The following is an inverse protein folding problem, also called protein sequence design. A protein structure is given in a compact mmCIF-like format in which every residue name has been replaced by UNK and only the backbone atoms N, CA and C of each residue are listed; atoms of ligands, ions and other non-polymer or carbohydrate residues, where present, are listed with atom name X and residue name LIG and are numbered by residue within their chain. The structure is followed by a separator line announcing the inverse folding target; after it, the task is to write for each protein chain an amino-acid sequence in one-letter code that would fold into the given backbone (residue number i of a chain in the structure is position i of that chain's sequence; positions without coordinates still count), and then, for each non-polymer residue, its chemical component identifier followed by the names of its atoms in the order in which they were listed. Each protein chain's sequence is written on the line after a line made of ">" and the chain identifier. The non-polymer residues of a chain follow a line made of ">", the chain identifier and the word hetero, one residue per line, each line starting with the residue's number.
data_IF_412006683960
#
_entry.id   IF_412006683960
#
_cell.length_a   1.000
_cell.length_b   1.000
_cell.length_c   1.000
_cell.angle_alpha   90.00
_cell.angle_beta   90.00
_cell.angle_gamma   90.00
#
_symmetry.space_group_name_H-M   'P 1'
#
loop_
_entity.id
_entity.type
_entity.pdbx_description
1 polymer ?
#
# COMPACT_ATOMS: atom_id res chain seq x y z
N UNK A 1 8.45 -12.99 -16.52
CA UNK A 1 9.03 -14.02 -16.26
C UNK A 1 8.13 -15.30 -16.43
N UNK A 2 9.19 -16.75 -16.93
CA UNK A 2 8.89 -17.77 -16.49
C UNK A 2 9.37 -18.59 -15.78
N UNK A 3 9.04 -19.37 -14.38
CA UNK A 3 9.44 -20.10 -13.72
C UNK A 3 8.90 -21.55 -13.88
N UNK A 4 9.64 -22.76 -13.95
CA UNK A 4 9.25 -23.74 -13.77
C UNK A 4 10.23 -24.98 -14.79
N UNK A 5 9.61 -25.53 -14.81
CA UNK A 5 10.48 -27.15 -15.94
C UNK A 5 10.61 -26.68 -16.86
N UNK A 6 10.57 -25.74 -18.10
CA UNK A 6 10.87 -25.34 -18.80
C UNK A 6 12.27 -25.00 -19.71
N UNK A 7 12.51 -25.50 -20.66
CA UNK A 7 13.68 -24.80 -21.44
C UNK A 7 13.61 -23.44 -21.74
N UNK A 8 14.97 -22.70 -22.10
CA UNK A 8 14.85 -21.54 -22.96
C UNK A 8 14.18 -21.22 -24.25
N UNK A 9 14.04 -22.31 -24.98
CA UNK A 9 13.68 -22.39 -26.31
C UNK A 9 12.06 -22.83 -26.27
N UNK A 10 11.71 -23.50 -25.27
CA UNK A 10 10.22 -23.52 -25.28
C UNK A 10 9.74 -22.69 -24.19
N UNK A 11 10.22 -21.36 -23.59
CA UNK A 11 10.14 -20.51 -23.15
C UNK A 11 9.67 -19.39 -24.40
N UNK A 12 10.86 -19.11 -25.06
CA UNK A 12 10.72 -18.39 -26.24
C UNK A 12 9.32 -18.90 -27.57
N UNK A 13 9.49 -20.15 -27.35
CA UNK A 13 8.10 -20.27 -28.38
C UNK A 13 6.74 -20.08 -27.76
N UNK A 14 6.33 -20.15 -26.46
CA UNK A 14 5.29 -19.59 -25.94
C UNK A 14 5.19 -18.04 -25.89
N UNK A 15 6.39 -17.07 -25.66
CA UNK A 15 6.49 -15.86 -25.68
C UNK A 15 6.07 -15.27 -27.03
N UNK A 16 6.42 -16.13 -28.08
CA UNK A 16 6.07 -15.29 -29.48
C UNK A 16 4.83 -16.23 -29.70
N UNK A 17 4.24 -16.56 -29.50
CA UNK A 17 2.80 -17.29 -30.06
C UNK A 17 1.86 -16.09 -28.90
N UNK A 18 2.27 -15.89 -27.98
CA UNK A 18 1.85 -15.37 -27.34
C UNK A 18 1.78 -13.30 -28.19
N UNK A 19 2.71 -13.11 -28.27
CA UNK A 19 2.78 -12.16 -28.98
C UNK A 19 2.30 -11.41 -29.97
N UNK A 20 2.32 -12.99 -30.49
CA UNK A 20 1.57 -13.31 -32.23
C UNK A 20 -0.19 -13.19 -31.97
N UNK A 21 -0.36 -13.67 -30.85
CA UNK A 21 -1.69 -13.91 -30.53
C UNK A 21 -2.25 -12.71 -30.51
N UNK A 22 -1.48 -12.22 -29.35
CA UNK A 22 -1.95 -10.48 -28.87
C UNK A 22 -1.73 -9.32 -29.91
N UNK A 23 -1.64 -9.43 -31.24
CA UNK A 23 -1.25 -8.66 -31.65
C UNK A 23 -0.57 -7.48 -31.50
N UNK A 24 1.00 -8.16 -30.98
CA UNK A 24 2.03 -6.86 -30.23
C UNK A 24 2.62 -6.44 -31.00
N UNK A 25 2.33 -6.26 -31.83
CA UNK A 25 2.74 -5.79 -33.56
C UNK A 25 4.21 -4.50 -32.94
N UNK A 26 3.89 -3.66 -31.97
CA UNK A 26 4.71 -2.54 -31.71
C UNK A 26 5.05 -2.62 -30.41
N UNK A 27 6.53 -2.36 -30.58
CA UNK A 27 7.45 -2.55 -29.34
C UNK A 27 7.29 -1.12 -28.87
N UNK A 28 6.99 -0.65 -27.39
CA UNK A 28 6.64 0.47 -26.62
C UNK A 28 8.08 0.75 -26.16
N UNK A 29 8.47 2.00 -26.38
CA UNK A 29 9.46 2.74 -26.03
C UNK A 29 10.19 3.09 -24.73
N UNK A 30 8.64 3.36 -24.27
CA UNK A 30 8.75 3.42 -22.45
C UNK A 30 7.02 3.43 -22.44
N UNK A 31 7.41 2.36 -20.78
CA UNK A 31 6.29 1.42 -20.00
C UNK A 31 6.02 2.78 -19.17
N UNK A 32 4.35 3.53 -18.98
CA UNK A 32 3.50 4.49 -18.98
C UNK A 32 3.92 4.06 -17.20
N UNK A 33 4.58 4.98 -16.30
CA UNK A 33 4.47 5.24 -14.84
C UNK A 33 3.15 5.40 -14.30
N UNK A 34 3.24 4.52 -13.36
CA UNK A 34 1.59 5.13 -12.62
C UNK A 34 2.07 6.73 -11.31
N UNK A 35 1.22 7.72 -11.84
CA UNK A 35 1.78 8.33 -10.58
C UNK A 35 1.23 8.22 -9.23
N UNK A 36 1.74 8.69 -8.45
CA UNK A 36 1.75 9.01 -7.02
C UNK A 36 1.78 10.51 -6.96
N UNK A 37 0.76 10.31 -6.08
CA UNK A 37 0.93 12.29 -4.95
C UNK A 37 1.45 12.27 -4.30
N UNK A 38 2.95 12.94 -4.27
CA UNK A 38 3.40 13.78 -3.11
C UNK A 38 2.55 14.55 -2.15
N UNK A 39 2.58 14.10 -1.15
CA UNK A 39 2.08 15.10 -0.27
C UNK A 39 2.77 16.09 0.29
N UNK A 40 1.86 17.31 0.58
CA UNK A 40 2.84 18.28 1.01
C UNK A 40 3.07 18.25 2.22
N UNK A 41 3.81 19.14 3.09
CA UNK A 41 4.87 19.00 4.33
C UNK A 41 4.19 19.28 5.12
N UNK A 42 3.80 18.72 6.27
CA UNK A 42 2.97 18.81 7.51
C UNK A 42 1.56 17.90 7.70
N UNK A 43 0.80 18.05 8.02
CA UNK A 43 -0.69 17.42 8.29
C UNK A 43 -2.06 17.79 7.40
N UNK A 44 -2.39 16.87 6.99
CA UNK A 44 -3.68 17.18 6.21
C UNK A 44 -4.80 16.39 6.32
N UNK A 45 -5.73 17.03 7.11
CA UNK A 45 -7.02 16.55 7.84
C UNK A 45 -8.11 16.65 6.47
N UNK A 46 -8.77 15.58 6.50
CA UNK A 46 -9.85 15.85 5.72
C UNK A 46 -11.11 14.53 6.16
N UNK A 47 -11.99 14.83 6.21
CA UNK A 47 -13.62 14.39 6.47
C UNK A 47 -14.22 13.87 5.43
N UNK A 48 -14.96 12.61 4.87
CA UNK A 48 -16.14 12.11 3.41
C UNK A 48 -17.02 11.94 4.50
N UNK A 49 -18.28 11.79 4.18
CA UNK A 49 -19.14 11.35 4.45
C UNK A 49 -19.25 9.82 4.18
N UNK A 50 -19.77 9.04 5.36
CA UNK A 50 -19.90 7.44 5.01
C UNK A 50 -20.24 6.85 3.97
N UNK A 51 -19.85 6.15 3.16
CA UNK A 51 -21.08 5.70 1.92
C UNK A 51 -22.26 4.42 2.22
N UNK A 52 -22.50 4.36 3.89
CA UNK A 52 -23.24 3.68 4.40
C UNK A 52 -23.78 4.34 5.52
N UNK A 53 -24.80 5.39 5.22
CA UNK A 53 -25.68 6.34 6.46
C UNK A 53 -26.26 5.65 7.55
N UNK A 54 -26.76 4.34 7.31
CA UNK A 54 -27.15 3.43 8.26
C UNK A 54 -25.84 2.95 9.47
N UNK A 55 -24.67 2.68 8.92
CA UNK A 55 -23.65 1.84 9.61
C UNK A 55 -23.45 2.76 11.05
N UNK A 56 -23.72 2.45 12.01
CA UNK A 56 -22.97 3.68 13.24
C UNK A 56 -21.85 3.70 13.53
N UNK A 57 -20.96 3.14 12.80
CA UNK A 57 -19.58 3.20 13.08
C UNK A 57 -18.98 4.09 12.03
N UNK A 58 -18.27 4.79 12.74
CA UNK A 58 -17.35 5.79 11.81
C UNK A 58 -15.89 5.17 11.77
N UNK A 59 -15.13 5.64 10.77
CA UNK A 59 -13.34 5.24 10.33
C UNK A 59 -12.26 5.81 9.97
N UNK A 60 -11.29 6.01 10.98
CA UNK A 60 -10.12 6.98 10.93
C UNK A 60 -9.03 5.96 10.27
N UNK A 61 -8.82 6.75 9.21
CA UNK A 61 -7.59 6.56 8.11
C UNK A 61 -6.74 7.14 8.18
N UNK A 62 -5.13 6.80 8.78
CA UNK A 62 -4.29 7.72 8.75
C UNK A 62 -3.05 7.25 7.65
N UNK A 63 -2.58 7.81 6.68
CA UNK A 63 -1.43 7.45 6.08
C UNK A 63 -0.25 8.67 6.34
N UNK A 64 0.72 8.18 6.58
CA UNK A 64 2.01 8.59 6.80
C UNK A 64 2.72 8.45 5.08
N UNK A 65 3.02 9.38 4.25
CA UNK A 65 4.17 9.01 3.47
C UNK A 65 5.40 9.46 4.01
N UNK A 66 6.32 8.45 3.48
CA UNK A 66 7.63 8.50 3.25
C UNK A 66 8.54 8.21 2.08
N UNK A 67 9.64 9.19 2.14
CA UNK A 67 10.37 8.64 1.05
C UNK A 67 11.18 7.56 0.56
N UNK A 68 10.35 6.70 0.47
CA UNK A 68 11.42 5.57 0.43
C UNK A 68 10.29 4.22 -0.68
N UNK A 69 10.50 4.95 -1.95
CA UNK A 69 9.60 3.71 -2.39
C UNK A 69 10.07 3.46 -3.85
N UNK A 70 10.49 2.41 -4.63
CA UNK A 70 10.97 1.18 -5.39
C UNK A 70 11.87 2.16 -6.40
N UNK A 71 11.77 3.22 -6.51
CA UNK A 71 12.63 4.32 -7.48
C UNK A 71 13.88 4.87 -6.48
N UNK A 72 13.56 4.88 -5.11
CA UNK A 72 14.73 5.45 -4.20
C UNK A 72 16.28 4.42 -4.78
N UNK A 73 17.23 5.34 -4.60
CA UNK A 73 18.71 4.19 -4.89
C UNK A 73 18.79 3.43 -3.64
N UNK A 74 18.67 3.63 -2.63
CA UNK A 74 18.39 2.41 -1.76
C UNK A 74 16.81 1.90 -1.21
N UNK A 75 15.89 1.31 -2.13
CA UNK A 75 14.85 1.10 -1.77
C UNK A 75 14.71 -0.20 -0.57
N UNK A 76 15.50 -0.67 -0.82
CA UNK A 76 15.57 -1.92 0.47
C UNK A 76 15.62 -1.81 1.83
N UNK A 77 16.41 -1.02 2.15
CA UNK A 77 16.70 0.26 3.25
C UNK A 77 15.26 0.94 4.21
N UNK A 78 14.72 1.71 3.07
CA UNK A 78 13.55 2.17 3.61
C UNK A 78 11.89 1.57 3.79
N UNK A 79 12.34 0.53 2.79
CA UNK A 79 11.22 -0.82 3.28
C UNK A 79 11.56 -1.74 4.23
N UNK A 80 13.03 -1.90 4.61
CA UNK A 80 12.77 -2.41 5.70
C UNK A 80 13.23 -2.10 7.15
N UNK A 81 12.86 -0.49 7.18
CA UNK A 81 12.82 0.23 7.88
C UNK A 81 11.38 0.59 8.52
N UNK A 82 10.18 0.65 7.23
CA UNK A 82 8.89 1.02 7.25
C UNK A 82 8.90 -0.55 8.12
N UNK A 83 9.21 -1.74 7.56
CA UNK A 83 8.81 -2.91 8.00
C UNK A 83 8.81 -2.71 9.71
N UNK A 84 10.39 -2.69 10.05
CA UNK A 84 10.35 -2.63 11.68
C UNK A 84 9.77 -1.90 12.26
N UNK A 85 9.23 -0.72 11.64
CA UNK A 85 8.62 0.69 12.38
C UNK A 85 7.29 -0.23 12.57
N UNK A 86 6.39 -1.05 11.55
CA UNK A 86 5.59 -1.74 11.62
C UNK A 86 4.99 -2.49 12.79
N UNK A 87 6.32 -3.01 12.38
CA UNK A 87 6.63 -4.50 13.97
C UNK A 87 6.53 -3.77 15.21
N UNK A 88 7.08 -3.35 15.19
CA UNK A 88 7.68 -2.33 16.72
C UNK A 88 6.51 -1.34 17.25
N UNK A 89 5.67 -0.61 16.53
CA UNK A 89 4.91 -0.29 16.89
C UNK A 89 3.03 -0.75 16.90
N UNK A 90 3.14 -1.76 16.00
CA UNK A 90 1.80 -2.21 15.24
C UNK A 90 1.38 -3.35 16.32
N UNK A 91 2.16 -4.23 17.31
CA UNK A 91 1.53 -4.77 18.52
C UNK A 91 1.14 -4.00 19.89
N UNK A 92 1.87 -2.36 19.92
CA UNK A 92 1.60 -2.06 21.48
C UNK A 92 0.43 -0.46 20.59
N UNK A 93 0.09 -0.43 19.46
CA UNK A 93 -0.69 0.19 18.57
C UNK A 93 -2.24 -0.49 18.43
N UNK A 94 -1.81 -1.93 18.83
CA UNK A 94 -3.63 -2.48 19.03
C UNK A 94 -3.92 -3.03 20.19
N UNK A 95 -2.70 -3.11 21.28
CA UNK A 95 -2.50 -3.44 22.50
C UNK A 95 -3.44 -1.63 22.99
N UNK A 96 -2.96 -0.82 22.75
CA UNK A 96 -3.28 0.67 23.25
C UNK A 96 -4.78 0.87 22.75
N UNK A 97 -5.25 1.35 21.26
CA UNK A 97 -6.72 0.96 21.13
C UNK A 97 -7.60 -0.01 21.09
N UNK A 98 -7.31 -1.05 20.89
CA UNK A 98 -8.45 -2.05 20.85
C UNK A 98 -8.53 -2.70 22.32
N UNK A 99 -7.23 -3.03 23.60
CA UNK A 99 -7.51 -3.41 24.44
C UNK A 99 -7.97 -2.28 25.49
N UNK A 100 -7.44 -1.74 25.75
CA UNK A 100 -7.25 -0.66 26.95
C UNK A 100 -8.24 0.72 26.50
N UNK A 101 -7.97 0.91 25.61
CA UNK A 101 -9.34 2.10 25.18
C UNK A 101 -10.47 1.69 24.33
N UNK A 102 -10.53 0.40 23.89
CA UNK A 102 -11.76 -0.51 23.29
C UNK A 102 -12.21 0.71 21.99
N UNK A 103 -11.18 1.06 21.23
CA UNK A 103 -12.37 2.02 20.74
C UNK A 103 -13.06 1.69 19.48
N UNK A 104 -12.72 -0.27 19.27
CA UNK A 104 -13.90 -0.61 18.38
C UNK A 104 -13.21 -1.71 17.78
N UNK A 105 -13.68 -2.79 17.04
CA UNK A 105 -12.83 -4.23 16.48
C UNK A 105 -11.62 -4.15 15.44
N UNK A 106 -11.93 -3.04 14.67
CA UNK A 106 -11.12 -3.30 13.77
C UNK A 106 -10.03 -2.17 14.19
N UNK A 107 -8.66 -2.37 14.64
CA UNK A 107 -7.62 -1.71 15.10
C UNK A 107 -6.70 -2.07 14.03
N UNK A 108 -5.94 -1.59 12.91
CA UNK A 108 -5.02 -1.92 11.83
C UNK A 108 -3.86 -1.13 11.92
N UNK A 109 -2.48 -1.36 12.03
CA UNK A 109 -1.38 -0.41 11.42
C UNK A 109 -0.71 -1.85 10.65
N UNK A 110 -0.39 -1.10 9.26
CA UNK A 110 0.51 -1.81 8.37
C UNK A 110 1.17 -1.18 7.07
N UNK A 111 2.54 -1.45 6.90
CA UNK A 111 3.14 -0.85 5.91
C UNK A 111 2.16 -1.41 4.31
N UNK A 112 2.69 -0.22 3.48
CA UNK A 112 2.11 -0.22 2.05
C UNK A 112 3.65 0.49 1.18
N UNK A 113 3.70 -0.08 0.34
CA UNK A 113 5.13 0.17 -0.55
C UNK A 113 4.64 0.34 -2.24
N UNK A 114 4.38 2.00 -2.78
CA UNK A 114 4.50 2.09 -4.03
C UNK A 114 6.04 2.50 -4.35
N UNK A 115 5.36 2.94 -6.02
CA UNK A 115 6.58 3.41 -7.15
C UNK A 115 7.72 4.17 -6.38
N UNK A 116 6.94 5.64 -6.09
CA UNK A 116 8.12 6.31 -5.48
C UNK A 116 7.75 6.70 -3.76
N UNK A 117 6.51 6.55 -3.40
CA UNK A 117 6.66 6.25 -1.93
C UNK A 117 6.14 5.11 -0.90
N UNK A 118 7.01 5.26 0.03
CA UNK A 118 5.58 3.83 1.23
C UNK A 118 5.15 4.56 2.09
N UNK A 119 4.40 4.01 2.82
CA UNK A 119 3.39 4.35 3.78
C UNK A 119 3.52 3.44 4.77
N UNK A 120 3.16 4.41 5.77
CA UNK A 120 2.70 3.57 6.93
C UNK A 120 1.00 3.98 7.26
N UNK A 121 0.31 2.74 7.41
CA UNK A 121 -0.97 3.09 7.40
C UNK A 121 -1.23 2.68 8.87
N UNK A 122 -2.73 3.49 9.25
CA UNK A 122 -3.41 3.23 10.98
C UNK A 122 -4.87 3.26 10.36
N UNK A 123 -5.62 2.22 10.69
CA UNK A 123 -6.82 2.31 10.80
C UNK A 123 -7.89 1.53 11.59
N UNK A 124 -8.84 2.67 12.40
CA UNK A 124 -9.78 2.38 13.07
C UNK A 124 -11.07 2.16 12.94
N UNK A 125 -11.55 1.59 12.82
CA UNK A 125 -13.17 1.32 13.24
C UNK A 125 -13.66 1.65 14.37
N UNK A 126 -14.41 2.70 14.26
CA UNK A 126 -15.08 2.52 15.64
C UNK A 126 -16.55 3.24 15.86
N UNK A 127 -16.99 3.40 16.85
CA UNK A 127 -19.00 4.14 17.51
C UNK A 127 -18.36 5.19 17.82
N UNK A 128 -17.48 5.95 18.41
CA UNK A 128 -16.85 6.89 18.26
C UNK A 128 -16.53 7.85 17.61
N UNK A 129 -17.30 9.35 17.56
CA UNK A 129 -16.68 10.65 16.69
C UNK A 129 -15.13 10.49 16.47
N UNK A 130 -15.16 10.74 14.70
CA UNK A 130 -13.64 10.94 14.66
C UNK A 130 -12.57 11.67 15.64
N UNK A 131 -13.27 13.33 15.77
CA UNK A 131 -12.84 14.30 16.93
C UNK A 131 -12.69 13.91 17.92
N UNK A 132 -13.12 12.43 18.54
CA UNK A 132 -12.90 12.03 20.39
C UNK A 132 -11.42 12.06 20.52
#
# INVERSE_FOLDING_TARGET
>A
MVLGNITAEESRSLSSKLAKGLRLEKTLLTLPERAEAALPDGQTLWTLDGSDPEDPNHAVFMRLQLPAGLEDPAPEQGEMLLRLLEKALGAKFFDVLRTQQQLGYIVQMASSIGMRFSYLIAVVQTEFPPDY
#
